data_IF_693924917020
#
_entry.id   IF_693924917020
#
_cell.length_a   1.000
_cell.length_b   1.000
_cell.length_c   1.000
_cell.angle_alpha   90.00
_cell.angle_beta   90.00
_cell.angle_gamma   90.00
#
_symmetry.space_group_name_H-M   'P 1'
#
loop_
_entity.id
_entity.type
_entity.pdbx_description
1 polymer ?
#
# COMPACT_ATOMS: atom_id res chain seq x y z
N UNK A 1 -25.91 3.48 -6.49
CA UNK A 1 -26.45 2.95 -7.83
C UNK A 1 -27.75 2.54 -7.75
N UNK A 2 -28.62 2.96 -8.42
CA UNK A 2 -29.77 2.17 -9.52
C UNK A 2 -29.94 0.65 -9.70
N UNK A 3 -30.51 -0.15 -9.05
CA UNK A 3 -30.31 -1.47 -10.09
C UNK A 3 -30.36 -1.54 -11.13
N UNK A 4 -29.47 -2.46 -11.88
CA UNK A 4 -29.21 -2.19 -13.09
C UNK A 4 -29.05 -1.28 -14.29
N UNK A 5 -28.39 -0.06 -13.36
CA UNK A 5 -27.66 1.31 -13.85
C UNK A 5 -26.43 0.75 -14.13
N UNK A 6 -25.94 1.47 -14.56
CA UNK A 6 -24.35 1.85 -15.36
C UNK A 6 -23.83 2.60 -14.05
N UNK A 7 -22.57 2.33 -13.63
CA UNK A 7 -21.75 3.05 -12.63
C UNK A 7 -21.97 4.99 -12.99
N UNK A 8 -21.94 5.11 -14.36
CA UNK A 8 -22.21 6.70 -14.73
C UNK A 8 -23.20 7.41 -13.91
N UNK A 9 -24.34 6.41 -13.53
CA UNK A 9 -25.43 7.12 -13.35
C UNK A 9 -25.15 6.85 -11.48
N UNK A 10 -24.30 6.96 -10.82
CA UNK A 10 -23.93 6.98 -9.28
C UNK A 10 -24.27 8.35 -8.58
N UNK A 11 -24.61 8.40 -7.69
CA UNK A 11 -24.61 9.28 -6.54
C UNK A 11 -24.32 9.27 -5.39
N UNK A 12 -23.10 10.09 -4.93
CA UNK A 12 -22.95 9.97 -3.77
C UNK A 12 -24.26 9.65 -2.37
N UNK A 13 -24.16 8.98 -1.62
CA UNK A 13 -25.20 8.86 0.20
C UNK A 13 -23.97 9.10 0.88
N UNK A 14 -24.95 10.55 1.72
CA UNK A 14 -24.59 10.51 2.82
C UNK A 14 -24.57 9.83 3.98
N UNK A 15 -23.53 9.40 4.93
CA UNK A 15 -23.89 8.52 6.30
C UNK A 15 -23.33 9.65 7.64
N UNK A 16 -24.29 9.32 8.24
CA UNK A 16 -23.70 10.29 9.90
C UNK A 16 -22.86 9.97 10.61
N UNK A 17 -21.58 10.56 9.66
CA UNK A 17 -19.73 9.87 9.87
C UNK A 17 -19.59 10.23 11.52
N UNK A 18 -20.10 10.61 12.05
CA UNK A 18 -19.52 11.55 13.45
C UNK A 18 -20.11 10.27 14.26
N UNK A 19 -21.31 9.79 14.20
CA UNK A 19 -21.84 8.67 14.88
C UNK A 19 -21.19 7.66 14.45
N UNK A 20 -20.95 7.64 13.15
CA UNK A 20 -20.05 6.04 13.30
C UNK A 20 -18.66 5.84 13.44
N UNK A 21 -18.13 7.02 13.12
CA UNK A 21 -16.69 7.25 14.19
C UNK A 21 -16.62 7.39 15.59
N UNK A 22 -17.78 7.71 16.38
CA UNK A 22 -18.05 7.38 17.85
C UNK A 22 -18.13 5.85 18.14
N UNK A 23 -19.08 5.02 17.34
CA UNK A 23 -18.99 3.79 17.31
C UNK A 23 -17.86 2.81 17.11
N UNK A 24 -17.25 3.68 15.80
CA UNK A 24 -15.59 2.95 15.99
C UNK A 24 -14.59 3.36 17.19
N UNK A 25 -14.57 4.22 17.80
CA UNK A 25 -13.71 4.77 18.59
C UNK A 25 -14.14 4.01 19.87
N UNK A 26 -15.13 4.06 19.92
CA UNK A 26 -15.67 3.05 21.44
C UNK A 26 -15.31 1.77 21.38
N UNK A 27 -15.35 0.86 20.30
CA UNK A 27 -15.04 -0.11 20.30
C UNK A 27 -13.84 -0.51 20.13
N UNK A 28 -13.26 0.33 19.21
CA UNK A 28 -11.62 -0.07 20.01
C UNK A 28 -10.96 0.46 20.59
N UNK A 29 -11.28 1.12 21.76
CA UNK A 29 -11.22 1.73 23.14
C UNK A 29 -11.40 0.46 24.21
N UNK A 30 -12.49 -0.27 24.13
CA UNK A 30 -12.93 -1.47 24.10
C UNK A 30 -12.19 -2.52 23.87
N UNK A 31 -11.78 -2.95 22.94
CA UNK A 31 -10.76 -4.02 22.57
C UNK A 31 -9.41 -3.54 22.19
N UNK A 32 -8.43 -2.55 22.57
CA UNK A 32 -7.50 -2.05 22.66
C UNK A 32 -6.92 -2.19 21.35
N UNK A 33 -7.93 -2.04 20.38
CA UNK A 33 -7.72 -2.29 18.69
C UNK A 33 -7.01 -0.70 18.13
N UNK A 34 -6.30 -0.91 16.99
CA UNK A 34 -5.79 0.28 16.45
C UNK A 34 -6.77 0.39 15.03
N UNK A 35 -7.67 1.01 14.96
CA UNK A 35 -8.36 2.04 13.86
C UNK A 35 -7.45 1.99 12.63
N UNK A 36 -7.57 1.20 11.16
CA UNK A 36 -6.79 1.73 10.12
C UNK A 36 -7.85 1.93 9.16
N UNK A 37 -8.45 2.65 8.07
CA UNK A 37 -9.20 3.29 7.26
C UNK A 37 -8.00 3.09 6.17
N UNK A 38 -8.95 2.56 5.04
CA UNK A 38 -8.36 2.36 3.77
C UNK A 38 -8.92 3.42 2.73
N UNK A 39 -8.02 4.34 2.43
CA UNK A 39 -8.17 5.72 1.98
C UNK A 39 -7.89 6.02 0.66
N UNK A 40 -8.00 5.16 -0.08
CA UNK A 40 -7.34 5.03 -1.64
C UNK A 40 -8.42 5.12 -2.54
N UNK A 41 -8.14 5.68 -3.64
CA UNK A 41 -8.90 6.11 -5.06
C UNK A 41 -9.65 7.18 -4.76
N UNK A 42 -10.66 7.92 -4.70
CA UNK A 42 -11.43 8.79 -4.79
C UNK A 42 -11.84 9.74 -3.57
N UNK A 43 -10.93 9.77 -2.69
CA UNK A 43 -11.18 10.71 -1.22
C UNK A 43 -11.63 11.88 -1.27
N UNK A 44 -12.71 11.84 -0.80
CA UNK A 44 -12.42 13.85 -0.38
C UNK A 44 -11.83 14.27 0.76
N UNK A 45 -11.55 15.64 0.18
CA UNK A 45 -10.63 15.75 1.40
C UNK A 45 -10.80 15.84 2.82
N UNK A 46 -11.60 16.54 3.36
CA UNK A 46 -12.27 16.44 4.41
C UNK A 46 -12.32 14.42 5.21
N UNK A 47 -12.61 13.86 4.28
CA UNK A 47 -12.25 12.14 5.02
C UNK A 47 -10.67 12.06 5.95
N UNK A 48 -9.69 12.67 4.57
CA UNK A 48 -8.44 12.54 5.70
C UNK A 48 -8.41 12.99 7.23
N UNK A 49 -9.21 14.43 7.21
CA UNK A 49 -9.40 15.11 8.39
C UNK A 49 -10.07 14.41 9.21
N UNK A 50 -10.85 13.75 9.42
CA UNK A 50 -12.00 13.03 9.64
C UNK A 50 -11.16 12.10 10.29
N UNK A 51 -10.63 11.23 9.99
CA UNK A 51 -9.41 9.96 10.31
C UNK A 51 -8.97 10.74 11.22
N UNK A 52 -7.88 11.77 10.89
CA UNK A 52 -6.96 12.14 11.72
C UNK A 52 -7.73 12.65 13.03
N UNK A 53 -8.26 13.34 13.00
CA UNK A 53 -9.36 13.57 14.29
C UNK A 53 -9.68 12.76 15.11
N UNK A 54 -10.00 11.54 14.91
CA UNK A 54 -10.57 10.06 15.62
C UNK A 54 -9.42 9.61 15.70
N UNK A 55 -7.98 9.50 15.33
CA UNK A 55 -6.91 8.80 15.20
C UNK A 55 -7.00 7.67 14.56
N UNK A 56 -7.52 7.70 13.10
CA UNK A 56 -7.88 6.51 12.60
C UNK A 56 -6.69 6.41 11.61
N UNK A 57 -5.53 5.59 11.39
CA UNK A 57 -4.48 5.51 10.47
C UNK A 57 -4.54 5.27 9.26
N UNK A 58 -3.95 6.38 8.47
CA UNK A 58 -4.36 6.34 7.11
C UNK A 58 -3.66 4.73 5.94
N UNK A 59 -3.86 4.12 4.70
CA UNK A 59 -3.04 3.15 4.49
C UNK A 59 -2.24 3.89 3.46
N UNK A 60 -0.99 4.12 3.49
CA UNK A 60 -0.13 4.56 2.57
C UNK A 60 0.62 3.53 1.27
N UNK A 61 0.01 3.72 0.12
CA UNK A 61 0.47 2.35 -0.71
C UNK A 61 1.49 2.63 -1.28
N UNK A 62 2.90 2.31 -1.57
CA UNK A 62 3.98 2.82 -2.91
C UNK A 62 3.52 3.36 -4.18
N UNK A 63 2.73 2.31 -4.33
CA UNK A 63 2.74 2.01 -6.06
C UNK A 63 2.18 3.59 -6.63
N UNK A 64 1.51 4.12 -5.57
CA UNK A 64 1.10 5.47 -5.88
C UNK A 64 1.62 6.54 -5.36
N UNK A 65 2.49 6.27 -4.60
CA UNK A 65 3.14 7.53 -3.88
C UNK A 65 4.87 7.73 -4.48
N UNK A 66 5.23 6.81 -5.95
CA UNK A 66 6.21 7.53 -6.82
C UNK A 66 5.88 8.44 -7.55
N UNK A 67 6.09 9.64 -6.78
CA UNK A 67 6.39 10.74 -7.28
C UNK A 67 7.06 11.40 -7.99
N UNK A 68 6.67 12.18 -9.88
CA UNK A 68 8.03 12.20 -10.62
C UNK A 68 7.41 14.13 -10.01
N UNK A 69 7.80 14.75 -9.28
CA UNK A 69 7.59 15.92 -8.77
C UNK A 69 8.04 17.06 -9.39
N UNK A 70 7.64 17.29 -10.15
CA UNK A 70 7.79 18.79 -11.59
C UNK A 70 9.40 17.81 -12.25
N UNK A 71 10.31 19.31 -12.24
CA UNK A 71 11.88 18.76 -12.94
C UNK A 71 12.45 18.54 -12.57
N UNK A 72 12.07 17.54 -11.38
CA UNK A 72 12.85 17.40 -9.68
C UNK A 72 13.66 15.95 -10.76
N UNK A 73 15.07 15.61 -10.95
CA UNK A 73 15.52 14.49 -11.99
C UNK A 73 15.87 13.34 -11.27
N UNK A 74 15.05 13.03 -9.54
CA UNK A 74 15.12 12.20 -8.52
C UNK A 74 13.68 11.80 -8.05
N UNK A 75 12.93 10.54 -8.53
CA UNK A 75 12.06 10.49 -8.39
C UNK A 75 11.98 9.76 -7.07
N UNK A 76 10.95 10.33 -5.86
CA UNK A 76 11.17 9.65 -4.49
C UNK A 76 10.20 9.48 -3.80
N UNK A 77 10.32 7.99 -3.72
CA UNK A 77 9.29 7.40 -2.65
C UNK A 77 8.95 8.19 -1.72
N UNK A 78 7.46 8.54 -1.77
CA UNK A 78 7.26 9.61 -0.55
C UNK A 78 7.35 8.94 0.45
N UNK A 79 8.41 9.54 1.77
CA UNK A 79 8.07 8.99 2.98
C UNK A 79 6.87 8.47 3.43
N UNK A 80 6.50 7.67 4.12
CA UNK A 80 5.09 7.46 4.96
C UNK A 80 5.21 8.25 6.02
N UNK A 81 3.94 8.52 6.66
CA UNK A 81 3.50 9.31 7.61
C UNK A 81 3.54 9.25 8.97
N UNK A 82 3.65 9.64 10.30
CA UNK A 82 2.86 8.86 11.88
C UNK A 82 1.80 8.61 11.44
N UNK A 83 1.08 7.91 11.87
CA UNK A 83 -0.31 6.98 11.93
C UNK A 83 -1.01 6.15 10.65
N UNK A 84 0.64 5.99 9.72
CA UNK A 84 -0.15 5.35 8.82
C UNK A 84 0.65 4.06 8.86
N UNK A 85 -0.36 2.95 8.16
CA UNK A 85 0.28 1.90 7.53
C UNK A 85 0.81 1.73 6.25
N UNK A 86 2.14 1.55 5.80
CA UNK A 86 2.53 1.92 4.79
C UNK A 86 2.77 0.43 4.65
N UNK A 87 2.48 0.24 3.04
CA UNK A 87 2.88 -1.12 2.11
C UNK A 87 3.19 -1.03 0.69
N UNK A 88 4.07 -1.69 -0.09
CA UNK A 88 4.23 -1.62 -1.26
C UNK A 88 3.02 -1.26 -2.23
N UNK A 89 2.13 -2.39 -1.92
CA UNK A 89 0.92 -2.83 -2.85
C UNK A 89 -0.32 -3.23 -1.69
N UNK A 90 -1.23 -3.81 -2.38
CA UNK A 90 -2.34 -4.45 -1.92
C UNK A 90 -2.67 -5.93 -2.57
N UNK A 91 -3.85 -6.34 -2.21
CA UNK A 91 -4.35 -7.42 -2.93
C UNK A 91 -4.96 -6.71 -4.16
N UNK A 92 -5.20 -5.71 -4.07
CA UNK A 92 -5.67 -5.45 -5.52
C UNK A 92 -5.09 -4.51 -6.40
N UNK A 93 -4.08 -4.55 -5.89
CA UNK A 93 -2.94 -4.01 -7.22
C UNK A 93 -2.11 -5.07 -7.92
N UNK A 94 -1.36 -4.72 -8.60
CA UNK A 94 -0.18 -5.61 -9.14
C UNK A 94 0.88 -5.86 -7.79
N UNK A 95 0.98 -7.29 -8.01
CA UNK A 95 2.19 -7.59 -7.16
C UNK A 95 3.41 -6.48 -7.52
N UNK A 96 4.72 -6.45 -6.85
CA UNK A 96 5.58 -5.44 -7.05
C UNK A 96 6.49 -5.81 -8.26
N UNK A 97 6.51 -7.11 -8.41
CA UNK A 97 7.76 -7.24 -9.60
C UNK A 97 6.98 -7.25 -10.76
N UNK A 98 5.24 -7.94 -11.03
CA UNK A 98 4.33 -7.54 -11.65
C UNK A 98 4.04 -6.05 -12.19
N UNK A 99 4.25 -5.13 -11.51
CA UNK A 99 4.13 -3.62 -10.99
C UNK A 99 5.65 -3.51 -12.19
N UNK A 100 7.11 -3.46 -11.38
CA UNK A 100 7.52 -3.36 -12.14
C UNK A 100 8.23 -3.71 -13.89
N UNK A 101 7.11 -4.85 -14.34
CA UNK A 101 7.28 -5.53 -14.94
C UNK A 101 6.09 -4.52 -16.64
N UNK A 102 5.26 -3.91 -15.85
CA UNK A 102 4.17 -3.02 -16.07
C UNK A 102 2.54 -3.68 -16.67
N UNK A 103 3.21 -5.54 -15.91
CA UNK A 103 1.53 -6.21 -15.97
C UNK A 103 0.09 -5.49 -16.07
N UNK A 104 0.52 -5.03 -15.10
CA UNK A 104 -0.94 -4.48 -14.76
C UNK A 104 -1.61 -3.16 -16.11
N UNK A 105 -0.50 -2.85 -16.75
CA UNK A 105 -0.75 -1.95 -18.14
C UNK A 105 -1.33 -2.20 -18.81
N UNK A 106 -0.96 -3.79 -19.29
CA UNK A 106 -1.17 -4.48 -20.25
C UNK A 106 -2.10 -4.94 -20.15
N UNK A 107 -3.11 -5.58 -18.96
CA UNK A 107 -3.88 -5.91 -18.81
C UNK A 107 -5.28 -5.20 -18.90
N UNK A 108 -4.72 -3.93 -18.26
CA UNK A 108 -5.79 -2.51 -18.51
C UNK A 108 -6.32 -2.43 -20.27
N UNK A 109 -4.91 -2.17 -21.23
CA UNK A 109 -4.56 -1.98 -22.59
C UNK A 109 -5.76 -3.48 -23.15
N UNK A 110 -5.42 -4.78 -22.90
CA UNK A 110 -6.37 -6.37 -23.17
C UNK A 110 -7.81 -6.12 -22.88
N UNK A 111 -8.33 -5.17 -21.66
CA UNK A 111 -9.75 -4.92 -21.37
C UNK A 111 -10.26 -3.71 -22.30
N UNK A 112 -9.15 -3.22 -22.72
CA UNK A 112 -10.08 -2.09 -23.85
C UNK A 112 -9.59 -0.66 -22.65
N UNK A 113 -9.75 -0.96 -21.55
CA UNK A 113 -9.46 0.47 -20.63
C UNK A 113 -8.07 1.25 -21.15
N UNK A 114 -7.51 0.71 -22.00
CA UNK A 114 -6.18 1.71 -22.51
C UNK A 114 -6.52 1.71 -23.78
N UNK A 115 -6.09 2.84 -24.43
CA UNK A 115 -5.38 2.82 -25.84
C UNK A 115 -3.91 2.15 -25.85
N UNK A 116 -3.66 1.80 -27.27
CA UNK A 116 -2.44 1.54 -27.51
C UNK A 116 -1.75 2.81 -27.02
N UNK A 117 -1.64 4.00 -27.26
CA UNK A 117 -1.38 5.49 -27.35
C UNK A 117 -1.48 5.65 -25.56
N UNK A 118 -2.33 5.05 -24.49
CA UNK A 118 -2.32 5.18 -23.71
C UNK A 118 -1.44 4.26 -22.56
N UNK A 119 -1.52 2.92 -23.16
CA UNK A 119 -0.61 2.24 -23.01
C UNK A 119 0.90 2.04 -23.08
N UNK A 120 1.31 2.63 -24.18
CA UNK A 120 2.81 3.35 -24.56
C UNK A 120 3.34 4.66 -23.69
N UNK A 121 2.04 5.32 -22.93
CA UNK A 121 2.59 6.54 -22.08
C UNK A 121 2.73 5.78 -20.86
N UNK A 122 1.45 4.77 -19.92
CA UNK A 122 1.95 4.08 -19.24
C UNK A 122 3.10 3.79 -18.67
N UNK A 123 3.32 2.86 -19.82
CA UNK A 123 4.91 1.93 -19.84
C UNK A 123 6.03 2.93 -20.20
N UNK A 124 5.91 4.23 -20.62
CA UNK A 124 7.04 5.31 -20.73
C UNK A 124 6.88 5.87 -19.04
N UNK A 125 5.89 6.02 -18.57
CA UNK A 125 5.99 6.19 -17.12
C UNK A 125 6.23 5.70 -16.21
N UNK A 126 6.18 4.18 -15.83
CA UNK A 126 6.11 3.02 -15.30
C UNK A 126 7.99 2.58 -15.36
N UNK A 127 8.48 2.52 -16.75
CA UNK A 127 10.13 2.68 -16.99
C UNK A 127 10.82 3.60 -15.96
N UNK A 128 10.13 5.11 -16.20
CA UNK A 128 11.01 6.26 -15.29
C UNK A 128 10.71 5.96 -13.71
N UNK A 129 9.68 5.25 -13.34
CA UNK A 129 9.07 4.64 -12.27
C UNK A 129 10.72 3.91 -11.54
N UNK A 130 10.40 2.97 -12.45
CA UNK A 130 11.28 1.41 -12.05
C UNK A 130 13.12 2.60 -11.93
N UNK A 131 12.93 3.00 -12.76
CA UNK A 131 14.71 4.22 -13.10
C UNK A 131 15.12 4.95 -11.78
N UNK A 132 13.94 5.29 -11.15
CA UNK A 132 14.08 5.63 -9.91
C UNK A 132 14.25 5.14 -8.91
N UNK A 133 13.43 4.30 -8.54
CA UNK A 133 13.25 3.39 -7.36
C UNK A 133 14.85 2.50 -7.24
N UNK A 134 15.32 2.45 -8.69
CA UNK A 134 16.90 1.96 -8.63
C UNK A 134 17.77 2.28 -8.70
N UNK A 135 17.55 3.98 -8.31
CA UNK A 135 18.59 5.12 -7.57
C UNK A 135 18.04 5.06 -5.66
N UNK A 136 17.30 4.31 -5.47
CA UNK A 136 17.15 4.76 -3.88
C UNK A 136 17.92 3.79 -3.23
N UNK A 137 18.86 4.54 -2.01
CA UNK A 137 19.86 3.59 -1.37
C UNK A 137 19.33 2.33 -1.04
N UNK A 138 20.26 1.45 -1.61
CA UNK A 138 20.58 0.08 -0.95
C UNK A 138 20.88 -0.14 0.28
N UNK A 139 20.18 -0.97 0.84
CA UNK A 139 20.01 -1.08 2.32
C UNK A 139 20.40 -2.30 2.53
N UNK A 140 20.37 -3.33 2.34
CA UNK A 140 20.84 -4.62 2.41
C UNK A 140 21.80 -5.35 1.06
N UNK A 141 22.73 -5.29 1.59
CA UNK A 141 24.32 -5.70 0.29
C UNK A 141 24.11 -7.03 0.12
N UNK A 142 23.36 -7.86 -0.21
CA UNK A 142 23.74 -9.33 -0.73
C UNK A 142 23.15 -9.18 -2.40
N UNK A 143 23.85 -8.85 -3.26
CA UNK A 143 23.37 -8.22 -4.55
C UNK A 143 22.74 -9.42 -5.36
N UNK A 144 21.30 -9.82 -5.39
CA UNK A 144 20.30 -10.47 -6.12
C UNK A 144 20.09 -9.28 -7.42
N UNK A 145 20.35 -9.49 -8.39
CA UNK A 145 20.12 -8.28 -9.57
C UNK A 145 19.09 -7.15 -9.13
N UNK A 146 18.86 -6.89 -10.40
CA UNK A 146 18.09 -5.71 -9.98
C UNK A 146 17.09 -5.56 -9.47
N UNK A 147 16.49 -6.24 -9.49
CA UNK A 147 14.72 -6.61 -8.76
C UNK A 147 14.87 -6.38 -7.58
N UNK A 148 15.56 -7.44 -6.70
CA UNK A 148 15.96 -7.65 -5.53
C UNK A 148 16.54 -6.42 -4.72
N UNK A 149 17.55 -5.52 -5.73
CA UNK A 149 17.79 -4.23 -4.97
C UNK A 149 16.60 -3.25 -5.10
N UNK A 150 15.96 -3.14 -5.93
CA UNK A 150 14.87 -2.20 -6.13
C UNK A 150 13.86 -2.15 -4.79
N UNK A 151 13.49 -3.59 -4.81
CA UNK A 151 12.37 -4.35 -4.09
C UNK A 151 13.28 -4.41 -2.47
N UNK A 152 14.25 -4.24 -2.11
CA UNK A 152 14.68 -4.03 -1.12
C UNK A 152 14.99 -2.37 -0.58
N UNK A 153 15.64 -2.06 -1.82
CA UNK A 153 15.61 -0.56 -1.22
C UNK A 153 14.19 0.33 -0.66
N UNK A 154 13.13 -0.19 -1.40
CA UNK A 154 11.71 0.03 -1.35
C UNK A 154 11.18 -0.19 0.06
N UNK A 155 11.53 -1.49 0.54
CA UNK A 155 11.19 -1.83 1.59
C UNK A 155 11.72 -1.16 3.01
N UNK A 156 13.32 -0.58 2.53
CA UNK A 156 13.72 0.11 2.93
C UNK A 156 13.53 1.15 3.56
N UNK A 157 13.18 1.70 2.41
CA UNK A 157 12.59 3.50 2.83
C UNK A 157 10.94 3.31 3.56
N UNK A 158 10.34 1.94 2.90
CA UNK A 158 9.05 2.09 3.86
C UNK A 158 9.62 1.70 5.86
N UNK A 159 10.64 0.75 5.92
CA UNK A 159 10.96 0.74 7.16
C UNK A 159 11.86 2.02 7.86
N UNK A 160 12.31 2.64 7.00
CA UNK A 160 12.61 4.50 8.18
C UNK A 160 11.73 4.77 8.03
N UNK A 161 10.68 4.91 7.16
CA UNK A 161 9.79 5.84 7.25
C UNK A 161 8.70 6.06 8.65
N UNK A 162 8.36 7.51 9.12
CA UNK A 162 7.75 7.70 10.36
C UNK A 162 6.36 7.19 10.46
N UNK A 163 5.60 5.79 9.37
CA UNK A 163 4.33 5.01 9.77
C UNK A 163 5.14 3.75 10.58
N UNK A 164 3.61 4.18 10.81
CA UNK A 164 3.35 3.14 12.05
C UNK A 164 3.13 1.81 12.32
N UNK A 165 2.75 0.95 10.71
CA UNK A 165 2.72 -0.56 11.00
C UNK A 165 3.63 0.21 8.94
N UNK A 166 4.45 -0.88 9.18
CA UNK A 166 5.08 -1.42 7.46
C UNK A 166 4.46 -2.89 7.41
N UNK A 167 2.97 -2.86 6.27
CA UNK A 167 2.63 -4.25 5.45
C UNK A 167 3.55 -4.78 4.63
N UNK A 168 4.03 -5.72 4.27
CA UNK A 168 4.67 -6.59 3.77
C UNK A 168 4.13 -7.84 2.76
N UNK A 169 3.68 -8.06 1.78
CA UNK A 169 2.57 -8.99 1.06
C UNK A 169 3.72 -10.29 0.68
N UNK A 170 3.59 -11.14 1.37
CA UNK A 170 4.98 -12.55 1.32
C UNK A 170 4.97 -12.23 -0.13
N UNK A 171 4.09 -12.46 -1.40
CA UNK A 171 4.43 -13.14 -2.61
C UNK A 171 5.29 -11.91 -3.22
N UNK A 172 5.49 -10.58 -2.63
CA UNK A 172 6.64 -10.08 -3.23
C UNK A 172 7.87 -10.54 -2.66
N UNK A 173 8.55 -11.49 -1.61
CA UNK A 173 9.32 -11.50 -1.04
C UNK A 173 9.91 -13.09 -2.01
N UNK A 174 9.01 -13.39 -2.69
CA UNK A 174 9.45 -14.64 -3.62
C UNK A 174 8.39 -14.03 -5.07
N UNK A 175 8.78 -12.59 -5.40
CA UNK A 175 8.55 -12.00 -6.68
C UNK A 175 7.94 -12.75 -7.59
N UNK A 176 6.78 -13.13 -7.42
CA UNK A 176 5.41 -13.26 -7.82
C UNK A 176 4.87 -12.29 -8.89
N UNK A 177 4.67 -12.64 -9.76
CA UNK A 177 4.00 -11.24 -10.70
C UNK A 177 2.89 -11.62 -11.24
N UNK A 178 2.51 -12.60 -10.32
CA UNK A 178 0.40 -12.99 -10.73
C UNK A 178 -0.22 -12.10 -9.71
N UNK A 179 -1.52 -11.28 -9.73
CA UNK A 179 -2.26 -10.72 -8.77
C UNK A 179 -3.04 -11.64 -8.41
N UNK A 180 -3.36 -11.46 -7.46
CA UNK A 180 -4.16 -11.78 -6.41
C UNK A 180 -5.89 -11.83 -6.97
N UNK A 181 -6.09 -10.66 -6.75
CA UNK A 181 -7.50 -9.62 -7.68
C UNK A 181 -7.21 -8.98 -8.62
N UNK A 182 -8.29 -8.80 -9.67
CA UNK A 182 -7.99 -7.73 -10.47
C UNK A 182 -9.00 -7.09 -10.36
N UNK A 183 -8.98 -5.70 -9.96
CA UNK A 183 -10.84 -5.27 -9.76
C UNK A 183 -11.45 -4.51 -11.09
N UNK A 184 -12.43 -4.98 -10.91
CA UNK A 184 -13.12 -4.59 -12.34
C UNK A 184 -13.77 -5.81 -13.05
N UNK A 185 -12.98 -6.93 -12.72
CA UNK A 185 -13.67 -8.44 -13.28
C UNK A 185 -14.30 -9.10 -12.71
N UNK A 186 -15.06 -10.08 -13.53
CA UNK A 186 -16.02 -11.23 -12.95
C UNK A 186 -15.12 -12.36 -13.01
N UNK A 187 -16.11 -13.70 -13.39
CA UNK A 187 -15.65 -14.45 -13.15
C UNK A 187 -14.32 -15.63 -14.38
N UNK A 188 -14.74 -14.80 -15.31
CA UNK A 188 -13.34 -14.54 -16.31
C UNK A 188 -11.77 -14.54 -15.73
N UNK A 189 -11.78 -14.23 -14.82
CA UNK A 189 -10.37 -14.05 -14.14
C UNK A 189 -10.28 -14.90 -12.66
N UNK A 190 -9.79 -15.42 -12.69
CA UNK A 190 -9.19 -16.08 -11.06
C UNK A 190 -8.95 -15.50 -10.01
N UNK A 191 -10.21 -14.20 -9.80
CA UNK A 191 -10.02 -13.84 -8.66
C UNK A 191 -10.02 -14.52 -7.33
N UNK A 192 -9.59 -14.21 -6.36
CA UNK A 192 -9.60 -14.65 -4.97
C UNK A 192 -9.04 -16.44 -4.93
N UNK A 193 -8.98 -16.85 -6.05
CA UNK A 193 -8.87 -18.31 -6.53
C UNK A 193 -6.89 -18.92 -6.43
N UNK A 194 -5.87 -17.92 -6.52
CA UNK A 194 -4.98 -18.52 -6.57
C UNK A 194 -4.46 -18.52 -5.30
N UNK A 195 -3.66 -20.07 -5.57
CA UNK A 195 -2.87 -20.21 -4.47
C UNK A 195 -1.26 -19.32 -4.36
N UNK A 196 -1.20 -19.53 -3.23
CA UNK A 196 0.46 -19.27 -3.10
C UNK A 196 1.75 -20.13 -3.50
N UNK A 197 2.35 -19.57 -3.88
CA UNK A 197 3.18 -20.30 -5.11
C UNK A 197 4.44 -21.12 -4.54
N UNK A 198 4.30 -21.30 -2.93
CA UNK A 198 5.19 -22.00 -1.79
C UNK A 198 3.95 -22.16 -0.89
N UNK A 199 3.81 -23.50 -0.15
CA UNK A 199 3.36 -23.45 1.14
C UNK A 199 4.61 -23.07 2.13
N UNK A 200 3.43 -23.13 3.50
CA UNK A 200 3.91 -22.31 4.91
C UNK A 200 5.63 -22.52 4.76
N UNK A 201 5.63 -24.18 5.07
CA UNK A 201 6.58 -24.82 5.62
C UNK A 201 7.97 -24.68 4.23
N UNK A 202 7.74 -24.16 3.11
CA UNK A 202 8.47 -24.16 2.27
C UNK A 202 9.28 -22.62 2.21
N UNK A 203 7.94 -21.42 2.10
CA UNK A 203 8.77 -20.00 2.16
C UNK A 203 9.16 -19.51 3.46
N UNK A 204 8.52 -20.37 4.26
CA UNK A 204 9.55 -20.23 5.98
C UNK A 204 10.71 -20.93 6.23
N UNK A 205 11.06 -22.08 5.19
CA UNK A 205 12.99 -22.20 4.83
C UNK A 205 13.24 -21.52 3.53
N UNK A 206 12.96 -20.33 2.94
CA UNK A 206 13.61 -19.71 2.09
C UNK A 206 14.59 -18.53 2.45
N UNK A 207 15.79 -18.68 2.44
CA UNK A 207 16.80 -17.72 2.88
C UNK A 207 16.41 -16.39 2.42
N UNK A 208 16.27 -16.48 1.60
CA UNK A 208 15.71 -14.64 0.85
C UNK A 208 14.69 -14.31 2.02
N UNK A 209 13.60 -14.78 1.92
CA UNK A 209 12.42 -14.00 2.54
C UNK A 209 12.54 -14.13 4.06
N UNK A 210 13.54 -15.00 4.62
CA UNK A 210 13.60 -14.96 5.81
C UNK A 210 15.18 -13.60 6.62
N UNK A 211 15.76 -13.64 5.20
CA UNK A 211 16.90 -12.60 4.86
C UNK A 211 16.12 -11.05 5.53
N UNK A 212 14.92 -10.73 4.30
CA UNK A 212 14.54 -9.93 4.32
C UNK A 212 14.06 -9.35 4.85
N UNK A 213 12.98 -10.49 5.82
CA UNK A 213 12.14 -10.03 6.65
C UNK A 213 12.97 -9.90 8.22
N UNK A 214 14.27 -10.37 8.38
CA UNK A 214 14.88 -10.52 9.23
C UNK A 214 15.36 -9.12 9.73
N UNK A 215 16.02 -8.73 8.42
CA UNK A 215 16.65 -7.30 8.20
C UNK A 215 15.53 -6.12 7.97
N UNK A 216 14.42 -6.40 7.42
CA UNK A 216 13.29 -5.22 7.69
C UNK A 216 12.84 -5.16 9.15
N UNK A 217 13.10 -6.36 9.62
CA UNK A 217 12.55 -5.80 10.92
C UNK A 217 13.62 -5.35 12.06
N UNK A 218 14.93 -5.47 11.52
CA UNK A 218 16.05 -4.56 12.43
C UNK A 218 16.49 -3.04 11.77
N UNK A 219 15.86 -2.60 10.64
CA UNK A 219 15.47 -1.76 10.13
C UNK A 219 14.43 -0.46 10.86
N UNK A 220 13.58 -1.45 10.91
CA UNK A 220 11.93 -0.67 11.75
C UNK A 220 13.10 0.03 13.53
N UNK A 221 13.02 1.62 13.57
CA UNK A 221 13.12 1.91 14.95
C UNK A 221 12.26 1.50 15.94
N UNK A 222 13.04 0.85 17.12
CA UNK A 222 11.79 0.67 18.12
C UNK A 222 11.14 1.82 18.26
N UNK A 223 9.89 1.40 18.43
CA UNK A 223 9.05 2.42 19.12
C UNK A 223 9.37 3.31 20.15
N UNK A 224 9.42 4.57 20.41
CA UNK A 224 9.12 5.17 21.51
C UNK A 224 7.68 4.78 22.45
N UNK A 225 7.77 4.10 23.78
CA UNK A 225 6.96 3.94 24.19
C UNK A 225 5.86 5.11 24.01
N UNK A 226 4.68 5.29 23.67
CA UNK A 226 3.83 6.42 24.12
C UNK A 226 3.42 5.87 25.39
N UNK A 227 4.32 6.81 26.08
CA UNK A 227 3.08 6.93 27.62
C UNK A 227 1.63 7.70 27.27
N UNK A 228 0.27 6.85 27.52
CA UNK A 228 -0.55 7.55 27.76
C UNK A 228 -0.35 8.83 28.18
N UNK A 229 -0.29 10.10 27.78
CA UNK A 229 -0.79 11.71 28.24
C UNK A 229 -1.68 11.11 29.50
N UNK A 230 -1.68 12.00 31.07
CA UNK A 230 -2.33 11.76 31.86
C UNK A 230 -3.72 12.78 31.18
N UNK A 231 -5.13 11.93 31.24
CA UNK A 231 -6.16 12.52 31.07
C UNK A 231 -6.12 13.20 32.03
N UNK A 232 -6.31 14.80 31.10
CA UNK A 232 -6.47 15.86 32.14
C UNK A 232 -7.59 15.77 32.90
N UNK A 233 -8.19 15.43 34.31
CA UNK A 233 -9.23 15.36 34.73
C UNK A 233 -9.11 16.92 35.02
N UNK A 234 -10.04 17.61 34.08
CA UNK A 234 -10.94 18.67 34.52
C UNK A 234 -12.51 18.43 35.53
N UNK A 235 -11.42 19.01 36.66
CA UNK A 235 -12.32 19.35 37.59
C UNK A 235 -13.47 20.33 37.37
N UNK A 236 -14.44 20.00 37.85
CA UNK A 236 -15.48 21.16 38.00
C UNK A 236 -15.20 21.79 39.40
N UNK A 237 -15.76 23.21 38.58
CA UNK A 237 -15.77 24.61 39.30
C UNK A 237 -16.78 25.29 38.82
#
# INVERSE_FOLDING_TARGET
MPEGGDATNGVYVHYPANEVYAVFCLESCRHRTRLVGENLGTVPPYVNTDMATHRVGGLQVAQFRVSMVGDNPAPQLASASPGAVATLNTHDTATFAGYLDGTDIDDRMSRGLLDPSGAAHAHARRRRERAALARLPVTHLAALDEETRILQSCLGALARSAADLVLVNLEDLWRERRPQNVPGTGPERPNWRRRAQHSLEAFTAMPMVNETLRWLASARPPRPTRTAGPMSSERSS
#
